data_IF_825871994778
#
_entry.id   IF_825871994778
#
_cell.length_a   1.000
_cell.length_b   1.000
_cell.length_c   1.000
_cell.angle_alpha   90.00
_cell.angle_beta   90.00
_cell.angle_gamma   90.00
#
_symmetry.space_group_name_H-M   'P 1'
#
loop_
_entity.id
_entity.type
_entity.pdbx_description
1 polymer ?
#
# COMPACT_ATOMS: atom_id res chain seq x y z
N UNK A 1 4.03 18.84 15.17
CA UNK A 1 3.10 17.84 13.92
C UNK A 1 1.61 17.99 15.09
N UNK A 2 0.27 18.44 14.09
CA UNK A 2 -1.09 17.92 15.08
C UNK A 2 -1.01 16.45 15.23
N UNK A 3 -1.78 16.10 16.73
CA UNK A 3 -1.59 15.29 17.57
C UNK A 3 -2.09 14.04 16.62
N UNK A 4 -2.52 14.09 14.99
CA UNK A 4 -2.87 13.02 14.16
C UNK A 4 -2.24 12.59 13.27
N UNK A 5 -1.44 12.98 13.10
CA UNK A 5 0.11 12.55 12.23
C UNK A 5 0.75 11.38 12.35
N UNK A 6 0.61 10.76 11.28
CA UNK A 6 1.51 9.59 11.54
C UNK A 6 2.75 9.79 10.89
N UNK A 7 4.24 9.31 11.42
CA UNK A 7 5.40 9.33 10.87
C UNK A 7 6.21 7.83 10.75
N UNK A 8 6.44 7.62 9.54
CA UNK A 8 6.98 6.48 8.77
C UNK A 8 7.16 6.25 7.19
N UNK A 9 6.74 4.95 6.92
CA UNK A 9 5.78 5.00 5.57
C UNK A 9 4.50 4.33 6.15
N UNK A 10 3.82 4.57 4.74
CA UNK A 10 2.76 4.59 4.72
C UNK A 10 2.31 3.04 4.24
N UNK A 11 2.97 2.32 3.99
CA UNK A 11 3.04 0.83 3.92
C UNK A 11 3.26 0.03 5.44
N UNK A 12 4.14 0.44 6.50
CA UNK A 12 4.39 0.09 7.20
C UNK A 12 3.05 0.67 8.33
N UNK A 13 2.54 1.87 8.16
CA UNK A 13 0.67 2.21 8.92
C UNK A 13 -0.41 1.51 8.38
N UNK A 14 -0.10 0.87 6.67
CA UNK A 14 -1.06 -0.03 6.72
C UNK A 14 -1.06 -1.83 7.07
N UNK A 15 -0.15 -2.26 6.98
CA UNK A 15 0.22 -3.19 8.03
C UNK A 15 -0.08 -3.41 9.45
N UNK A 16 -0.16 -1.84 10.03
CA UNK A 16 0.12 -1.86 11.59
C UNK A 16 -1.58 -2.01 11.89
N UNK A 17 -2.21 -1.32 10.89
CA UNK A 17 -3.63 -0.51 11.50
C UNK A 17 -5.00 -1.50 10.43
N UNK A 18 -4.59 -1.93 9.24
CA UNK A 18 -5.19 -3.07 8.73
C UNK A 18 -4.55 -4.14 8.45
N UNK A 19 -4.94 -4.95 9.47
CA UNK A 19 -4.34 -6.81 9.13
C UNK A 19 -5.31 -7.00 7.99
N UNK A 20 -6.51 -7.25 7.86
CA UNK A 20 -7.15 -7.85 6.90
C UNK A 20 -7.12 -6.54 5.55
N UNK A 21 -7.32 -6.87 4.51
CA UNK A 21 -7.57 -6.11 3.24
C UNK A 21 -8.53 -7.23 2.23
N UNK A 22 -9.06 -8.69 2.49
CA UNK A 22 -9.49 -9.13 1.58
C UNK A 22 -10.87 -8.66 1.67
N UNK A 23 -11.71 -7.54 2.20
CA UNK A 23 -13.03 -6.72 1.99
C UNK A 23 -12.93 -5.52 0.99
N UNK A 24 -11.66 -5.07 0.61
CA UNK A 24 -11.31 -4.12 0.34
C UNK A 24 -10.80 -4.25 -1.45
N UNK A 25 -10.93 -3.03 -2.12
CA UNK A 25 -9.96 -2.53 -3.08
C UNK A 25 -9.14 -1.67 -2.85
N UNK A 26 -8.03 -1.58 -3.48
CA UNK A 26 -7.01 -1.21 -2.94
C UNK A 26 -6.47 0.17 -4.14
N UNK A 27 -6.31 0.50 -4.34
CA UNK A 27 -5.78 1.65 -5.27
C UNK A 27 -4.53 2.37 -4.79
N UNK A 28 -3.17 1.95 -5.40
CA UNK A 28 -2.40 2.79 -5.37
C UNK A 28 -1.42 3.79 -6.34
N UNK A 29 -0.66 4.94 -5.80
CA UNK A 29 0.11 5.74 -6.48
C UNK A 29 1.09 6.26 -6.14
N UNK A 30 2.45 6.20 -6.95
CA UNK A 30 3.49 6.58 -6.46
C UNK A 30 4.69 6.38 -6.80
N UNK A 31 5.89 5.88 -6.00
CA UNK A 31 7.32 5.48 -6.75
C UNK A 31 6.93 4.12 -6.83
N UNK A 32 8.18 3.23 -7.79
CA UNK A 32 8.40 2.01 -7.98
C UNK A 32 8.37 1.10 -7.10
N UNK A 33 9.41 1.44 -5.79
CA UNK A 33 9.54 0.78 -4.22
C UNK A 33 8.40 0.83 -3.60
N UNK A 34 7.38 1.92 -3.55
CA UNK A 34 6.46 2.09 -2.45
C UNK A 34 5.31 1.44 -3.39
N UNK A 35 5.50 1.26 -4.04
CA UNK A 35 3.98 0.09 -4.74
C UNK A 35 4.34 -1.00 -4.93
N UNK A 36 5.45 -1.50 -5.01
CA UNK A 36 6.25 -2.65 -4.82
C UNK A 36 5.85 -3.40 -3.59
N UNK A 37 6.46 -2.48 -2.30
CA UNK A 37 6.22 -2.59 -1.05
C UNK A 37 4.54 -3.37 -0.56
N UNK A 38 4.21 -2.11 -1.53
CA UNK A 38 2.33 -2.48 -0.77
C UNK A 38 1.96 -3.21 -1.42
N UNK A 39 2.24 -3.79 -2.91
CA UNK A 39 1.69 -4.80 -3.11
C UNK A 39 1.91 -5.93 -2.75
N UNK A 40 2.80 -6.68 -2.28
CA UNK A 40 3.78 -7.21 -1.43
C UNK A 40 3.03 -7.93 -0.44
N UNK A 41 3.02 -6.85 0.73
CA UNK A 41 2.75 -7.05 1.61
C UNK A 41 1.37 -7.11 2.20
N UNK A 42 0.18 -6.26 0.99
CA UNK A 42 -1.20 -6.48 0.87
C UNK A 42 -1.81 -7.97 0.71
N UNK A 43 -0.76 -8.33 -0.57
CA UNK A 43 -0.93 -9.90 -1.35
C UNK A 43 -0.64 -11.24 0.46
N UNK A 44 0.55 -10.58 0.45
CA UNK A 44 1.17 -11.94 1.34
C UNK A 44 0.83 -12.57 2.48
N UNK A 45 0.72 -10.81 3.51
CA UNK A 45 0.41 -10.33 4.67
C UNK A 45 -0.96 -10.15 5.34
N UNK A 46 -1.40 -9.03 4.04
CA UNK A 46 -3.16 -8.49 4.55
C UNK A 46 -4.26 -8.93 3.95
N UNK A 47 -4.24 -10.37 3.40
CA UNK A 47 -4.83 -11.02 2.92
C UNK A 47 -5.59 -10.26 1.44
N UNK A 48 -4.97 -9.38 0.90
CA UNK A 48 -5.78 -8.35 -0.63
C UNK A 48 -6.33 -9.46 -1.42
N UNK A 49 -7.39 -9.95 -1.81
CA UNK A 49 -7.56 -10.69 -3.27
C UNK A 49 -6.55 -10.20 -4.22
N UNK A 50 -5.74 -10.54 -5.06
CA UNK A 50 -4.56 -10.09 -5.80
C UNK A 50 -5.22 -9.22 -7.12
N UNK A 51 -6.41 -9.68 -7.49
CA UNK A 51 -7.26 -8.92 -8.36
C UNK A 51 -8.00 -7.44 -8.34
N UNK A 52 -8.12 -7.19 -6.86
CA UNK A 52 -8.58 -6.10 -6.21
C UNK A 52 -7.34 -4.96 -6.24
N UNK A 53 -5.91 -5.24 -6.56
CA UNK A 53 -4.97 -4.48 -6.47
C UNK A 53 -4.78 -3.62 -7.82
N UNK A 54 -4.91 -2.03 -7.61
CA UNK A 54 -4.70 -1.83 -8.72
C UNK A 54 -3.78 -0.74 -8.10
N UNK A 55 -3.12 0.19 -9.57
CA UNK A 55 -1.76 0.88 -9.02
C UNK A 55 -1.62 1.44 -10.62
N UNK A 56 -1.22 3.17 -10.33
CA UNK A 56 -0.32 4.03 -11.18
C UNK A 56 1.10 4.01 -10.70
N UNK A 57 2.10 3.85 -11.27
CA UNK A 57 3.41 3.87 -10.83
C UNK A 57 4.34 4.75 -11.73
N UNK A 58 4.58 5.83 -11.41
CA UNK A 58 5.77 7.13 -10.95
C UNK A 58 6.72 6.60 -11.76
N UNK A 59 7.12 5.96 -13.12
CA UNK A 59 8.48 5.78 -13.46
C UNK A 59 8.96 7.19 -13.96
N UNK A 60 10.39 7.42 -13.95
CA UNK A 60 11.31 8.73 -15.02
C UNK A 60 10.87 8.22 -16.20
N UNK A 61 10.79 9.42 -16.79
CA UNK A 61 11.20 9.86 -18.65
C UNK A 61 12.43 9.42 -19.12
N UNK A 62 12.58 8.75 -19.87
CA UNK A 62 13.23 8.60 -20.56
C UNK A 62 14.59 9.35 -21.09
#
# INVERSE_FOLDING_TARGET
>A
TPADYYHGLVTEYIAQNYPDLSQYQVYACGNPGMIESLYNSAISELNLVKTNFFSDVFTPSA
#
